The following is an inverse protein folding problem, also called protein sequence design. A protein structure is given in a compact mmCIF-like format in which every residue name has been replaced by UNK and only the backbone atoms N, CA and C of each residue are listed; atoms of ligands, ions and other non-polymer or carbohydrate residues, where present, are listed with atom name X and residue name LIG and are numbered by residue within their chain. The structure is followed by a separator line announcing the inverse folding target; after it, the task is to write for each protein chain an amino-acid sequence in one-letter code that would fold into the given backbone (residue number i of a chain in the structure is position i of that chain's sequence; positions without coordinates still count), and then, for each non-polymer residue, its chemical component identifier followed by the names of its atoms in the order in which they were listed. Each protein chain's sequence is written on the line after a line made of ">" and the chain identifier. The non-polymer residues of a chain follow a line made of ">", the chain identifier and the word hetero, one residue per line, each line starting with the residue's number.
data_IF_336029122290
#
_entry.id   IF_336029122290
#
_cell.length_a   1.000
_cell.length_b   1.000
_cell.length_c   1.000
_cell.angle_alpha   90.00
_cell.angle_beta   90.00
_cell.angle_gamma   90.00
#
_symmetry.space_group_name_H-M   'P 1'
#
loop_
_entity.id
_entity.type
_entity.pdbx_description
1 polymer ?
#
# COMPACT_ATOMS: atom_id res chain seq x y z
N UNK A 1 -5.70 0.87 11.36
CA UNK A 1 -6.24 1.40 12.48
C UNK A 1 -6.02 2.62 13.12
N UNK A 2 -5.87 3.51 13.09
CA UNK A 2 -5.49 4.97 14.03
C UNK A 2 -4.18 4.78 14.41
N UNK A 3 -3.44 6.08 13.46
CA UNK A 3 -2.47 6.65 13.96
C UNK A 3 -2.97 7.91 14.58
N UNK A 4 -2.86 7.73 16.05
CA UNK A 4 -2.90 9.41 16.61
C UNK A 4 -1.70 10.17 17.18
N UNK A 5 -1.15 10.67 16.17
CA UNK A 5 0.40 11.30 16.73
C UNK A 5 -0.54 12.45 17.17
N UNK A 6 -0.42 12.56 18.51
CA UNK A 6 -0.95 13.80 19.18
C UNK A 6 0.13 14.81 19.63
N UNK A 7 -0.17 16.23 19.07
CA UNK A 7 1.54 16.73 19.14
C UNK A 7 1.59 17.07 20.52
N UNK A 8 2.61 16.81 20.97
CA UNK A 8 3.33 16.98 22.19
C UNK A 8 3.30 18.78 22.76
N UNK A 9 2.05 19.41 23.40
CA UNK A 9 1.93 20.51 24.00
C UNK A 9 2.87 21.20 24.66
N UNK A 10 4.38 21.92 24.17
CA UNK A 10 5.01 22.51 24.62
C UNK A 10 4.72 23.62 24.99
N UNK A 11 4.18 23.78 26.50
CA UNK A 11 3.56 24.67 27.02
C UNK A 11 4.60 25.82 27.82
N UNK A 12 5.09 26.66 26.91
CA UNK A 12 5.63 27.88 27.39
C UNK A 12 5.58 28.57 28.15
N UNK A 13 5.77 28.66 29.53
CA UNK A 13 4.92 30.01 30.72
C UNK A 13 5.20 31.10 30.18
N UNK A 14 4.53 31.45 30.66
CA UNK A 14 4.20 33.38 30.75
C UNK A 14 5.15 33.82 32.10
N UNK A 15 6.24 34.58 31.61
CA UNK A 15 6.89 35.70 32.54
C UNK A 15 6.38 37.18 31.97
N UNK A 16 5.78 37.37 32.78
CA UNK A 16 5.79 39.01 32.30
C UNK A 16 6.18 39.79 32.80
N UNK A 17 6.28 40.91 32.19
CA UNK A 17 7.20 42.13 32.79
C UNK A 17 6.62 43.10 32.70
N UNK A 18 6.75 44.64 32.46
CA UNK A 18 6.19 45.50 32.72
C UNK A 18 7.12 46.49 31.43
N UNK A 19 6.25 47.30 30.61
CA UNK A 19 6.34 48.18 30.06
C UNK A 19 6.89 49.22 29.26
N UNK A 20 8.45 48.88 28.64
CA UNK A 20 9.09 49.83 28.20
C UNK A 20 9.24 49.78 26.29
N UNK A 21 9.11 51.05 26.16
CA UNK A 21 9.25 51.10 24.37
C UNK A 21 10.60 51.18 23.76
N UNK A 22 10.37 50.09 22.79
CA UNK A 22 11.48 50.33 21.75
C UNK A 22 11.04 49.80 20.42
N UNK A 23 10.79 50.73 19.45
CA UNK A 23 10.48 49.95 18.12
C UNK A 23 11.89 49.68 17.56
N UNK A 24 11.51 48.13 16.95
CA UNK A 24 12.74 47.49 16.73
C UNK A 24 11.73 46.46 15.70
N UNK A 25 11.01 47.10 14.09
CA UNK A 25 10.67 45.99 13.23
C UNK A 25 11.88 45.50 12.68
N UNK A 26 12.12 43.83 13.51
CA UNK A 26 12.43 42.82 12.59
C UNK A 26 11.56 42.60 12.28
N UNK A 27 11.72 42.34 10.23
CA UNK A 27 11.52 41.68 9.85
C UNK A 27 11.81 40.25 9.82
N UNK A 28 11.82 39.43 10.39
CA UNK A 28 12.25 38.13 10.53
C UNK A 28 11.36 37.52 8.93
N UNK A 29 12.13 37.35 7.94
CA UNK A 29 11.69 36.85 6.58
C UNK A 29 11.33 35.24 7.21
N UNK A 30 10.20 34.80 7.62
CA UNK A 30 9.95 33.57 7.89
C UNK A 30 10.06 32.71 6.70
N UNK A 31 11.39 31.60 6.37
CA UNK A 31 11.99 30.66 5.43
C UNK A 31 10.91 29.94 5.52
N UNK A 32 9.24 29.84 5.11
CA UNK A 32 8.42 28.69 4.87
C UNK A 32 9.54 27.58 4.38
N UNK A 33 10.12 26.52 5.16
CA UNK A 33 10.60 25.32 3.80
C UNK A 33 9.42 24.53 4.19
N UNK A 34 8.98 24.42 3.36
CA UNK A 34 7.70 23.28 2.86
C UNK A 34 8.54 21.94 3.18
N UNK A 35 8.83 21.29 4.29
CA UNK A 35 9.14 19.79 3.92
C UNK A 35 8.00 19.49 3.26
N UNK A 36 8.46 18.62 1.72
CA UNK A 36 7.96 17.71 0.86
C UNK A 36 7.66 16.41 1.78
N UNK A 37 6.19 16.27 1.87
CA UNK A 37 5.89 15.07 2.32
C UNK A 37 7.78 13.73 1.62
N UNK A 38 7.75 13.36 1.92
CA UNK A 38 8.79 11.83 1.40
C UNK A 38 7.65 11.14 1.20
N UNK A 39 7.09 11.82 -0.43
CA UNK A 39 6.50 10.26 -0.98
C UNK A 39 7.34 9.53 -0.99
N UNK A 40 6.25 8.17 -0.13
CA UNK A 40 6.94 6.85 0.41
C UNK A 40 7.33 6.77 -1.42
N UNK A 41 8.48 6.43 -2.20
CA UNK A 41 8.98 6.47 -3.40
C UNK A 41 8.23 4.44 -3.62
N UNK A 42 6.66 4.34 -4.44
CA UNK A 42 6.47 3.02 -4.72
C UNK A 42 7.47 2.27 -4.96
N UNK A 43 8.58 1.98 -4.02
CA UNK A 43 9.42 1.09 -4.75
C UNK A 43 9.17 -0.76 -4.78
N UNK A 44 9.33 -1.15 -5.96
CA UNK A 44 9.02 -2.82 -6.17
C UNK A 44 8.86 -3.54 -4.76
N UNK A 45 7.89 -3.73 -4.89
CA UNK A 45 6.80 -4.60 -3.65
C UNK A 45 6.93 -5.78 -3.84
N UNK A 46 7.36 -6.75 -5.62
CA UNK A 46 7.35 -8.24 -5.54
C UNK A 46 8.12 -8.33 -6.75
N UNK A 47 9.24 -8.68 -7.17
CA UNK A 47 9.49 -8.94 -8.14
C UNK A 47 9.57 -10.96 -8.91
N UNK A 48 8.87 -10.68 -9.73
CA UNK A 48 8.21 -12.10 -10.42
C UNK A 48 9.43 -11.94 -12.26
N UNK A 49 10.57 -12.81 -11.89
CA UNK A 49 11.08 -12.43 -13.00
C UNK A 49 12.01 -11.52 -13.55
N UNK A 50 11.61 -10.64 -14.53
CA UNK A 50 11.67 -9.32 -14.87
C UNK A 50 10.65 -8.88 -14.39
N UNK A 51 9.78 -8.48 -14.00
CA UNK A 51 8.62 -7.98 -13.61
C UNK A 51 8.99 -7.48 -12.07
N UNK A 52 8.17 -5.87 -11.79
CA UNK A 52 8.34 -5.44 -10.81
C UNK A 52 6.46 -5.26 -10.74
N UNK A 53 6.62 -5.60 -9.57
CA UNK A 53 4.65 -5.52 -9.10
C UNK A 53 4.96 -4.68 -7.98
N UNK A 54 4.18 -3.54 -7.57
CA UNK A 54 3.67 -2.48 -6.60
C UNK A 54 2.69 -3.18 -5.79
N UNK A 55 2.59 -2.24 -4.16
CA UNK A 55 1.66 -3.49 -3.56
C UNK A 55 0.09 -2.92 -4.15
N UNK A 56 -0.48 -1.71 -4.52
CA UNK A 56 -1.28 -1.91 -5.27
C UNK A 56 -1.81 -2.85 -6.44
N UNK A 57 -0.88 -3.34 -7.13
CA UNK A 57 -1.08 -3.86 -8.27
C UNK A 57 -1.64 -5.44 -7.53
N UNK A 58 -0.89 -6.04 -6.58
CA UNK A 58 -1.03 -6.62 -5.73
C UNK A 58 -2.63 -6.66 -4.76
N UNK A 59 -2.49 -5.40 -4.33
CA UNK A 59 -3.82 -5.63 -3.86
C UNK A 59 -5.27 -5.39 -4.52
N UNK A 60 -4.97 -4.95 -5.69
CA UNK A 60 -5.61 -5.17 -6.94
C UNK A 60 -5.95 -6.42 -7.31
N UNK A 61 -5.47 -7.40 -7.72
CA UNK A 61 -5.55 -8.59 -8.42
C UNK A 61 -5.69 -9.68 -6.58
N UNK A 62 -5.40 -9.28 -5.87
CA UNK A 62 -6.25 -10.80 -4.29
C UNK A 62 -7.08 -9.67 -4.45
N UNK A 63 -7.57 -8.30 -4.40
CA UNK A 63 -9.38 -8.17 -4.36
C UNK A 63 -10.38 -8.71 -5.11
N UNK A 64 -9.75 -8.33 -6.68
CA UNK A 64 -10.55 -9.06 -7.34
C UNK A 64 -10.88 -10.68 -7.56
N UNK A 65 -9.63 -11.63 -7.27
CA UNK A 65 -9.64 -12.64 -7.41
C UNK A 65 -10.85 -13.30 -5.98
N UNK A 66 -10.40 -12.57 -4.82
CA UNK A 66 -11.27 -12.77 -3.40
C UNK A 66 -12.66 -12.70 -4.16
N UNK A 67 -13.30 -11.48 -4.68
CA UNK A 67 -14.35 -10.95 -4.96
C UNK A 67 -14.93 -12.70 -5.80
N UNK A 68 -14.43 -12.50 -6.67
CA UNK A 68 -14.81 -13.87 -8.24
C UNK A 68 -14.98 -14.84 -7.20
N UNK A 69 -13.99 -15.69 -5.96
CA UNK A 69 -14.13 -16.26 -4.79
C UNK A 69 -15.67 -15.86 -4.03
N UNK A 70 -15.84 -14.99 -3.26
CA UNK A 70 -16.93 -14.63 -2.62
C UNK A 70 -18.20 -15.12 -3.74
N UNK A 71 -18.16 -14.41 -5.22
CA UNK A 71 -19.49 -14.76 -5.71
C UNK A 71 -19.24 -16.32 -6.63
N UNK A 72 -18.37 -16.99 -6.08
CA UNK A 72 -18.63 -18.30 -6.94
C UNK A 72 -18.41 -17.99 -8.25
N UNK A 73 -17.28 -16.79 -9.03
CA UNK A 73 -17.76 -16.96 -10.16
C UNK A 73 -15.95 -17.54 -10.39
N UNK A 74 -15.83 -17.78 -12.06
CA UNK A 74 -14.93 -18.13 -12.45
C UNK A 74 -14.92 -17.32 -13.99
N UNK A 75 -13.35 -16.76 -14.09
CA UNK A 75 -12.82 -16.47 -15.14
C UNK A 75 -11.82 -17.10 -15.86
N UNK A 76 -11.78 -16.72 -17.55
CA UNK A 76 -10.99 -17.48 -18.11
C UNK A 76 -10.64 -18.96 -18.86
N UNK A 77 -9.90 -19.48 -19.47
CA UNK A 77 -9.68 -20.67 -19.87
C UNK A 77 -9.25 -21.46 -18.85
N UNK A 78 -8.75 -21.39 -17.52
CA UNK A 78 -8.34 -22.12 -16.73
C UNK A 78 -8.94 -22.31 -15.34
N UNK A 79 -10.31 -21.37 -15.38
CA UNK A 79 -11.28 -21.09 -14.35
C UNK A 79 -10.80 -20.49 -12.84
N UNK A 80 -10.24 -19.54 -13.23
CA UNK A 80 -9.54 -18.53 -12.24
C UNK A 80 -11.09 -17.62 -11.28
N UNK A 81 -10.41 -17.21 -9.96
CA UNK A 81 -9.63 -18.29 -8.48
C UNK A 81 -9.77 -19.84 -8.95
N UNK A 82 -9.44 -19.78 -8.28
CA UNK A 82 -9.26 -21.49 -8.24
C UNK A 82 -8.09 -22.18 -6.93
N UNK A 83 -8.54 -23.67 -6.00
CA UNK A 83 -7.64 -23.93 -5.53
C UNK A 83 -6.57 -23.97 -5.61
N UNK A 84 -5.20 -23.35 -4.85
CA UNK A 84 -3.64 -23.73 -4.80
C UNK A 84 -3.39 -24.67 -3.27
N UNK A 85 -3.15 -25.83 -4.37
CA UNK A 85 -3.27 -26.73 -3.40
C UNK A 85 -1.36 -27.11 -2.70
N UNK A 86 -0.30 -26.17 -2.97
CA UNK A 86 0.84 -25.82 -2.20
C UNK A 86 1.72 -27.19 -2.81
N UNK A 87 1.55 -27.78 -3.78
CA UNK A 87 2.61 -29.01 -4.23
C UNK A 87 3.92 -28.34 -3.83
N UNK A 88 4.30 -27.36 -3.93
CA UNK A 88 5.85 -26.48 -4.17
C UNK A 88 6.59 -26.16 -2.72
N UNK A 89 6.01 -26.73 -1.60
CA UNK A 89 5.94 -26.46 0.01
C UNK A 89 6.35 -24.67 0.34
N UNK A 90 5.74 -24.34 -0.45
CA UNK A 90 5.15 -22.83 -0.11
C UNK A 90 4.59 -22.52 1.64
N UNK A 91 6.17 -22.17 2.22
CA UNK A 91 5.63 -21.37 3.60
C UNK A 91 4.80 -20.12 3.82
N UNK A 92 3.64 -20.16 3.68
CA UNK A 92 2.89 -18.93 3.77
C UNK A 92 2.62 -18.84 5.19
N UNK A 93 2.80 -17.77 5.62
CA UNK A 93 2.39 -16.99 6.78
C UNK A 93 1.12 -16.95 7.13
N UNK A 94 0.15 -17.61 6.52
CA UNK A 94 -1.20 -17.91 6.84
C UNK A 94 -1.66 -19.29 6.69
N UNK A 95 -2.92 -19.56 7.29
CA UNK A 95 -3.49 -21.26 7.27
C UNK A 95 -4.51 -21.16 6.12
N UNK A 96 -4.59 -22.55 5.01
CA UNK A 96 -5.20 -22.66 4.03
C UNK A 96 -6.53 -23.07 4.11
N UNK A 97 -7.25 -23.30 3.47
CA UNK A 97 -7.39 -23.83 2.20
C UNK A 97 -6.80 -22.09 1.34
N UNK A 98 -6.21 -22.29 0.33
CA UNK A 98 -5.75 -21.49 -1.11
C UNK A 98 -6.22 -21.29 -2.08
N UNK A 99 -6.27 -20.01 -2.78
CA UNK A 99 -6.71 -19.44 -3.79
C UNK A 99 -5.55 -19.38 -4.46
N UNK A 100 -5.41 -19.23 -6.07
CA UNK A 100 -4.38 -18.48 -7.01
C UNK A 100 -5.44 -17.79 -7.78
N UNK A 101 -4.99 -16.91 -8.46
CA UNK A 101 -5.68 -15.70 -9.28
C UNK A 101 -4.49 -14.95 -9.69
N UNK A 102 -4.04 -14.55 -11.41
CA UNK A 102 -3.38 -14.09 -12.19
C UNK A 102 -3.00 -12.61 -11.65
N UNK A 103 -2.16 -12.17 -11.71
CA UNK A 103 -1.87 -10.80 -11.93
C UNK A 103 -0.53 -10.49 -13.08
N UNK A 104 -0.73 -9.97 -13.43
CA UNK A 104 -0.38 -9.35 -14.85
C UNK A 104 0.35 -8.39 -15.26
N UNK A 105 1.80 -8.71 -16.03
CA UNK A 105 2.43 -7.73 -16.02
C UNK A 105 1.92 -6.52 -17.22
N UNK A 106 0.72 -6.34 -17.19
CA UNK A 106 0.75 -5.44 -18.00
C UNK A 106 0.03 -4.22 -16.87
N UNK A 107 0.30 -4.83 -15.57
CA UNK A 107 -0.86 -4.11 -14.70
C UNK A 107 -1.87 -3.46 -14.73
N UNK A 108 -2.85 -4.65 -15.63
CA UNK A 108 -4.07 -4.36 -15.43
C UNK A 108 -4.84 -5.81 -14.39
N UNK A 109 -6.18 -5.40 -13.87
CA UNK A 109 -6.75 -6.52 -13.18
C UNK A 109 -7.00 -7.51 -14.03
N UNK A 110 -6.92 -9.22 -13.89
CA UNK A 110 -7.19 -10.08 -14.77
C UNK A 110 -8.52 -10.66 -14.91
N UNK A 111 -9.45 -10.30 -16.00
CA UNK A 111 -10.54 -10.49 -16.23
C UNK A 111 -11.22 -11.50 -17.11
N UNK A 112 -10.06 -12.31 -17.88
CA UNK A 112 -9.84 -13.35 -18.35
C UNK A 112 -8.85 -13.27 -19.62
N UNK A 113 -8.89 -14.62 -20.24
CA UNK A 113 -7.76 -14.50 -21.49
C UNK A 113 -6.46 -15.41 -20.67
N UNK A 114 -5.32 -14.54 -21.59
CA UNK A 114 -4.10 -15.32 -21.16
C UNK A 114 -3.81 -14.78 -19.57
N UNK A 115 -3.48 -15.97 -18.94
CA UNK A 115 -3.02 -15.33 -17.67
C UNK A 115 -1.85 -15.07 -17.06
N UNK A 116 -0.92 -15.25 -17.91
CA UNK A 116 0.42 -15.35 -18.06
C UNK A 116 1.28 -16.14 -16.87
N UNK A 117 2.42 -15.74 -16.34
CA UNK A 117 3.17 -17.06 -15.46
C UNK A 117 2.87 -16.49 -13.71
N UNK A 118 2.74 -15.17 -13.63
CA UNK A 118 2.55 -14.81 -12.49
C UNK A 118 1.56 -15.09 -11.31
N UNK A 119 1.30 -15.55 -10.24
CA UNK A 119 0.05 -15.54 -9.46
C UNK A 119 0.34 -14.81 -7.94
N UNK A 120 -1.07 -14.15 -7.72
CA UNK A 120 -1.55 -13.86 -6.16
C UNK A 120 -1.80 -15.42 -5.22
N UNK A 121 -1.59 -15.51 -4.27
CA UNK A 121 -2.48 -16.44 -3.56
C UNK A 121 -3.03 -15.88 -2.51
N UNK A 122 -4.32 -16.12 -2.11
CA UNK A 122 -4.75 -15.61 -0.67
C UNK A 122 -5.88 -16.46 -0.04
N UNK A 123 -6.22 -16.43 1.04
CA UNK A 123 -7.18 -17.95 1.52
C UNK A 123 -8.47 -16.58 2.43
#
# INVERSE_FOLDING_TARGET
>A
MSFRSTPVEYKIFFLSLPPTTLLALFTLAATTTTASPLANRATCAYTCGSVCYWQTDVDDAVTQGYTYYEEGEQVGSNDYPHTENNYEDIDFYVSGPYEEFPILSSYKVYTGGSPGADRVVFN
#
